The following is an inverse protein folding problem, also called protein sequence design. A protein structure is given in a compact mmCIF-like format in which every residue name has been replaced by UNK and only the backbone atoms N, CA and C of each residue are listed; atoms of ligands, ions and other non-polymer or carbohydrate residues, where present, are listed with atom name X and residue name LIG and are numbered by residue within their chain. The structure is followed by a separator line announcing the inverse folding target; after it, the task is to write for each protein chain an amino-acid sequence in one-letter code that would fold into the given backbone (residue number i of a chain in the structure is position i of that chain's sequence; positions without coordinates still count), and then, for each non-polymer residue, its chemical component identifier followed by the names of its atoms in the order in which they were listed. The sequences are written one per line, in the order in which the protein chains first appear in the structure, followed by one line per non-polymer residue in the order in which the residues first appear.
data_IF_840914893587
#
_entry.id   IF_840914893587
#
_cell.length_a   1.000
_cell.length_b   1.000
_cell.length_c   1.000
_cell.angle_alpha   90.00
_cell.angle_beta   90.00
_cell.angle_gamma   90.00
#
_symmetry.space_group_name_H-M   'P 1'
#
loop_
_entity.id
_entity.type
_entity.pdbx_description
1 polymer ?
#
# COMPACT_ATOMS: atom_id res chain seq x y z
N UNK A 1 -5.75 -20.63 12.55
CA UNK A 1 -7.21 -20.48 12.05
C UNK A 1 -7.10 -19.13 10.97
N UNK A 2 -6.77 -18.95 10.09
CA UNK A 2 -6.55 -17.49 9.46
C UNK A 2 -7.77 -17.23 8.98
N UNK A 3 -8.22 -16.30 9.43
CA UNK A 3 -9.64 -15.80 9.05
C UNK A 3 -9.43 -14.92 7.98
N UNK A 4 -10.12 -15.14 6.94
CA UNK A 4 -10.21 -14.61 4.99
C UNK A 4 -9.54 -12.98 5.81
N UNK A 5 -8.96 -12.67 4.50
CA UNK A 5 -8.64 -11.51 4.66
C UNK A 5 -8.65 -11.64 2.81
N UNK A 6 -9.92 -11.84 2.08
CA UNK A 6 -10.16 -11.76 1.01
C UNK A 6 -10.95 -10.77 0.26
N UNK A 7 -11.86 -9.69 1.38
CA UNK A 7 -12.91 -8.45 1.00
C UNK A 7 -11.80 -7.56 0.85
N UNK A 8 -11.04 -6.62 0.87
CA UNK A 8 -10.21 -5.97 0.23
C UNK A 8 -8.95 -6.41 -0.45
N UNK A 9 -8.97 -5.59 -1.23
CA UNK A 9 -7.71 -5.81 -2.48
C UNK A 9 -7.37 -4.47 -2.89
N UNK A 10 -5.99 -4.29 -2.44
CA UNK A 10 -5.46 -3.14 -2.95
C UNK A 10 -4.75 -3.31 -4.49
N UNK A 11 -4.58 -2.10 -5.34
CA UNK A 11 -4.03 -2.62 -7.07
C UNK A 11 -3.60 -1.58 -6.86
N UNK A 12 -1.97 -1.99 -8.03
CA UNK A 12 -1.34 -1.53 -8.31
C UNK A 12 -0.95 -1.35 -9.55
N UNK A 13 -1.18 -0.05 -10.06
CA UNK A 13 -1.49 0.77 -11.88
C UNK A 13 -0.30 1.58 -11.68
N UNK A 14 -0.12 1.60 -13.33
CA UNK A 14 0.85 1.85 -13.97
C UNK A 14 0.57 3.61 -14.01
N UNK A 15 1.22 4.80 -14.06
CA UNK A 15 1.06 5.93 -14.24
C UNK A 15 2.36 6.42 -15.06
N UNK A 16 2.33 7.57 -15.72
CA UNK A 16 3.03 8.70 -16.38
C UNK A 16 4.49 8.77 -15.68
N UNK A 17 5.16 8.09 -15.71
CA UNK A 17 6.56 7.98 -14.42
C UNK A 17 6.51 7.33 -13.06
N UNK A 18 5.36 7.21 -12.57
CA UNK A 18 5.46 6.29 -11.17
C UNK A 18 3.97 5.26 -11.27
N UNK A 19 4.17 4.46 -10.30
CA UNK A 19 3.02 3.74 -9.71
C UNK A 19 1.95 4.26 -8.88
N UNK A 20 0.39 4.01 -8.67
CA UNK A 20 -0.42 4.65 -8.28
C UNK A 20 -0.53 3.05 -7.59
N UNK A 21 -0.95 3.43 -6.18
CA UNK A 21 -1.29 1.91 -5.31
C UNK A 21 -2.75 2.63 -4.77
N UNK A 22 -3.85 2.23 -5.36
CA UNK A 22 -5.02 2.39 -4.52
C UNK A 22 -5.63 1.43 -3.72
N UNK A 23 -5.64 1.85 -2.52
CA UNK A 23 -6.11 1.44 -1.31
C UNK A 23 -7.57 1.23 -0.89
N UNK A 24 -8.32 0.45 -0.61
CA UNK A 24 -9.84 0.70 -0.58
C UNK A 24 -10.05 0.85 0.53
N UNK A 25 -10.86 1.60 0.73
CA UNK A 25 -11.63 2.57 2.11
C UNK A 25 -12.01 1.48 3.15
N UNK A 26 -12.38 0.42 2.97
CA UNK A 26 -12.80 -0.50 3.58
C UNK A 26 -12.18 -1.69 5.08
N UNK A 27 -11.19 -1.75 4.60
CA UNK A 27 -10.00 -2.35 5.49
C UNK A 27 -9.53 -1.54 6.85
N UNK A 28 -9.91 -2.14 8.23
CA UNK A 28 -9.54 -1.63 9.47
C UNK A 28 -8.00 -0.79 9.12
N UNK A 29 -7.53 0.06 10.15
CA UNK A 29 -6.06 0.69 9.82
C UNK A 29 -5.12 -0.20 10.45
N UNK A 30 -5.14 -1.04 10.95
CA UNK A 30 -4.71 -2.32 11.40
C UNK A 30 -3.66 -3.29 10.09
N UNK A 31 -4.92 -3.38 9.45
CA UNK A 31 -5.16 -3.92 7.68
C UNK A 31 -4.22 -3.62 6.97
N UNK A 32 -4.43 -2.12 6.94
CA UNK A 32 -3.48 -1.40 5.74
C UNK A 32 -1.78 -2.00 5.45
N UNK A 33 -1.01 -2.31 6.34
CA UNK A 33 0.11 -2.19 6.11
C UNK A 33 0.07 -3.93 5.59
N UNK A 34 -0.66 -4.89 6.16
CA UNK A 34 -0.35 -6.48 5.59
C UNK A 34 -0.72 -6.18 4.24
N UNK A 35 -2.05 -5.72 3.91
CA UNK A 35 -2.72 -5.12 2.23
C UNK A 35 -1.67 -4.73 1.40
N UNK A 36 -1.19 -3.87 1.70
CA UNK A 36 0.15 -2.97 0.94
C UNK A 36 1.18 -3.94 0.63
N UNK A 37 1.40 -4.01 1.69
CA UNK A 37 2.96 -5.33 1.65
C UNK A 37 2.37 -6.37 0.83
N UNK A 38 1.33 -7.42 0.85
CA UNK A 38 1.21 -8.36 -0.47
C UNK A 38 1.26 -7.70 -1.94
N UNK A 39 0.10 -6.43 -1.93
CA UNK A 39 0.41 -6.01 -3.40
C UNK A 39 1.80 -5.41 -3.68
N UNK A 40 2.62 -5.07 -2.62
CA UNK A 40 4.26 -4.60 -2.92
C UNK A 40 5.08 -5.86 -3.34
N UNK A 41 4.52 -6.81 -2.65
CA UNK A 41 5.39 -8.25 -2.86
C UNK A 41 5.15 -9.21 -4.05
N UNK A 42 3.33 -8.81 -4.58
CA UNK A 42 3.04 -9.78 -5.75
C UNK A 42 3.96 -8.48 -7.04
N UNK A 43 4.49 -7.56 -7.33
CA UNK A 43 4.60 -6.35 -8.12
C UNK A 43 6.44 -6.99 -8.06
N UNK A 44 6.99 -6.91 -6.53
CA UNK A 44 8.04 -7.90 -6.58
C UNK A 44 9.49 -6.67 -7.31
N UNK A 45 10.36 -7.03 -7.85
CA UNK A 45 11.05 -6.19 -8.54
C UNK A 45 10.50 -4.89 -9.29
N UNK A 46 9.72 -4.57 -9.34
CA UNK A 46 8.60 -3.63 -10.04
C UNK A 46 8.70 -2.28 -9.72
N UNK A 47 8.78 -2.56 -8.28
CA UNK A 47 8.54 -0.71 -7.19
C UNK A 47 9.41 -0.78 -6.55
N UNK A 48 11.17 -1.86 -6.51
CA UNK A 48 11.79 -1.56 -6.69
C UNK A 48 12.38 -0.45 -6.47
N UNK A 49 12.61 0.86 -5.77
CA UNK A 49 13.24 2.70 -6.16
C UNK A 49 12.21 2.95 -6.78
N UNK A 50 11.10 2.44 -7.35
CA UNK A 50 10.30 3.29 -7.94
C UNK A 50 9.00 4.47 -7.27
N UNK A 51 8.83 5.72 -7.73
CA UNK A 51 7.72 6.45 -7.55
C UNK A 51 6.79 5.95 -7.06
N UNK A 52 5.76 5.84 -5.79
CA UNK A 52 4.42 5.98 -5.73
C UNK A 52 3.66 6.62 -5.51
N UNK A 53 2.49 6.59 -5.93
CA UNK A 53 1.45 8.03 -5.57
C UNK A 53 0.16 6.76 -4.27
N UNK A 54 0.35 7.35 -3.28
CA UNK A 54 -0.58 6.44 -2.29
C UNK A 54 -2.34 7.04 -2.30
N UNK A 55 -3.04 6.31 -2.86
CA UNK A 55 -4.57 6.46 -2.56
C UNK A 55 -5.36 5.95 -2.17
N UNK A 56 -6.19 6.41 -0.80
CA UNK A 56 -6.38 5.57 0.15
C UNK A 56 -8.07 6.33 -0.34
N UNK A 57 -8.21 6.70 -1.50
CA UNK A 57 -9.61 6.96 -1.87
C UNK A 57 -10.55 7.78 -1.43
N UNK A 58 -9.89 8.67 -0.49
CA UNK A 58 -10.39 8.91 0.31
C UNK A 58 -10.99 9.01 1.70
N UNK A 59 -10.56 7.81 2.56
CA UNK A 59 -10.08 7.83 3.83
C UNK A 59 -9.64 8.93 4.85
N UNK A 60 -10.15 9.14 5.72
CA UNK A 60 -9.08 9.63 6.81
C UNK A 60 -8.29 8.82 7.21
N UNK A 61 -7.13 9.27 7.38
CA UNK A 61 -5.56 8.34 8.13
C UNK A 61 -5.14 9.27 8.89
N UNK A 62 -4.78 8.71 10.12
CA UNK A 62 -4.15 9.21 11.53
C UNK A 62 -2.79 9.56 10.63
N UNK A 63 -1.55 10.44 11.31
CA UNK A 63 -0.49 10.51 11.25
C UNK A 63 0.40 9.57 11.44
N UNK A 64 -0.26 8.45 12.70
CA UNK A 64 0.56 7.00 12.96
C UNK A 64 0.36 6.70 11.80
N UNK A 65 -0.65 5.90 11.35
CA UNK A 65 -0.97 5.15 10.47
C UNK A 65 -0.13 5.57 8.97
N UNK A 66 0.12 6.68 8.78
CA UNK A 66 0.45 6.97 7.93
C UNK A 66 2.26 6.38 7.82
N UNK A 67 2.66 7.16 9.39
CA UNK A 67 4.15 6.69 9.55
C UNK A 67 3.92 5.08 9.80
N UNK A 68 3.37 4.43 10.10
CA UNK A 68 3.35 2.83 9.74
C UNK A 68 3.55 2.31 8.48
N UNK A 69 2.50 2.81 7.96
CA UNK A 69 2.80 2.44 6.09
C UNK A 69 4.41 3.21 5.61
N UNK A 70 4.36 3.78 5.73
CA UNK A 70 6.03 4.27 4.99
C UNK A 70 7.23 3.44 6.01
N UNK A 71 7.10 3.32 6.93
CA UNK A 71 8.03 2.57 7.72
C UNK A 71 8.31 0.83 7.24
N UNK A 72 7.02 0.59 7.66
CA UNK A 72 6.65 -0.79 6.99
C UNK A 72 6.55 -1.31 5.69
N UNK A 73 5.84 -0.45 5.03
CA UNK A 73 5.43 -0.84 3.24
C UNK A 73 6.90 -0.05 2.84
N UNK A 74 6.96 0.69 2.28
CA UNK A 74 7.93 1.82 1.49
C UNK A 74 9.34 1.75 1.85
N UNK A 75 9.78 2.18 3.19
CA UNK A 75 10.98 2.15 3.03
C UNK A 75 11.94 0.91 2.91
N UNK A 76 11.39 -0.54 3.20
CA UNK A 76 12.11 -1.62 2.78
C UNK A 76 12.57 -1.85 1.42
N UNK A 77 11.53 -0.80 0.28
CA UNK A 77 11.32 -1.13 -1.12
C UNK A 77 12.07 0.05 -1.74
N UNK A 78 12.46 0.94 -1.08
CA UNK A 78 12.91 2.36 -1.78
C UNK A 78 12.02 3.12 -1.81
N UNK A 79 11.09 2.91 -1.82
CA UNK A 79 9.62 3.54 -2.57
C UNK A 79 10.08 5.18 -2.61
N UNK A 80 10.15 6.00 -3.19
CA UNK A 80 9.42 7.62 -3.04
C UNK A 80 8.11 7.61 -3.22
N UNK A 81 7.47 8.54 -2.08
CA UNK A 81 6.18 8.90 -2.17
C UNK A 81 5.89 10.35 -2.18
#
# INVERSE_FOLDING_TARGET
MILMTDEFQATLKGERGCLRLVVPEGPPDGELVPLIDRTLDDAGKLVDGATVILDFQGRPLSGAVVLEIMKKALLPRRLTV
#
